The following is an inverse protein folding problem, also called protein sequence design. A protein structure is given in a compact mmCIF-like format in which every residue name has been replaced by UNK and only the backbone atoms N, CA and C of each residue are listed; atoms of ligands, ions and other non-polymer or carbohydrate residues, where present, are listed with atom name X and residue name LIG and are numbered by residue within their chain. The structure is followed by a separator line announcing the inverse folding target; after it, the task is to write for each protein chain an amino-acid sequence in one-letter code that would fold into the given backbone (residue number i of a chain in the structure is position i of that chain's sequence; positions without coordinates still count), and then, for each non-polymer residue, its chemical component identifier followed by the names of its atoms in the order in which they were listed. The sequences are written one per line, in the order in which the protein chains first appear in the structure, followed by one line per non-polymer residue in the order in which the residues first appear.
data_IF_103244111062
#
_entry.id   IF_103244111062
#
_cell.length_a   1.000
_cell.length_b   1.000
_cell.length_c   1.000
_cell.angle_alpha   90.00
_cell.angle_beta   90.00
_cell.angle_gamma   90.00
#
_symmetry.space_group_name_H-M   'P 1'
#
loop_
_entity.id
_entity.type
_entity.pdbx_description
1 polymer ?
#
# COMPACT_ATOMS: atom_id res chain seq x y z
N UNK A 1 14.69 -11.86 -0.98
CA UNK A 1 13.79 -11.02 -1.37
C UNK A 1 14.54 -9.82 -1.95
N UNK A 2 15.13 -10.02 -2.57
CA UNK A 2 16.37 -8.79 -2.64
C UNK A 2 16.41 -7.84 -3.51
N UNK A 3 17.21 -6.31 -3.15
CA UNK A 3 17.85 -5.17 -3.91
C UNK A 3 18.38 -5.47 -5.13
N UNK A 4 17.25 -4.72 -6.32
CA UNK A 4 17.94 -4.59 -7.75
C UNK A 4 18.34 -3.61 -7.85
N UNK A 5 17.55 -2.35 -7.72
CA UNK A 5 18.06 -1.32 -8.26
C UNK A 5 17.11 -0.12 -7.50
N UNK A 6 17.31 1.58 -7.52
CA UNK A 6 15.97 2.36 -7.32
C UNK A 6 16.38 3.36 -8.05
N UNK A 7 15.09 4.17 -8.35
CA UNK A 7 15.45 5.67 -9.66
C UNK A 7 14.98 6.76 -8.39
N UNK A 8 15.07 7.96 -8.76
CA UNK A 8 14.31 8.83 -7.81
C UNK A 8 13.72 10.01 -8.81
N UNK A 9 12.90 10.56 -8.00
CA UNK A 9 11.82 11.40 -9.13
C UNK A 9 11.93 12.30 -8.09
N UNK A 10 10.94 13.76 -8.26
CA UNK A 10 11.04 14.84 -7.55
C UNK A 10 10.33 14.35 -6.17
N UNK A 11 10.55 14.17 -5.13
CA UNK A 11 9.35 13.75 -4.18
C UNK A 11 8.91 12.04 -3.70
N UNK A 12 9.79 11.42 -5.07
CA UNK A 12 9.63 9.67 -4.62
C UNK A 12 11.05 9.16 -4.95
N UNK A 13 10.99 8.21 -4.43
CA UNK A 13 12.36 6.89 -4.72
C UNK A 13 11.26 5.51 -5.16
N UNK A 14 11.60 5.24 -6.23
CA UNK A 14 11.15 3.78 -6.80
C UNK A 14 12.18 2.77 -6.69
N UNK A 15 11.64 1.85 -5.77
CA UNK A 15 12.92 0.52 -5.35
C UNK A 15 12.31 -0.81 -6.44
N UNK A 16 12.97 -1.41 -6.89
CA UNK A 16 13.13 -2.44 -7.77
C UNK A 16 13.70 -3.90 -7.09
N UNK A 17 12.82 -4.81 -6.99
CA UNK A 17 13.58 -6.09 -5.99
C UNK A 17 13.28 -7.08 -6.85
N UNK A 18 13.99 -8.78 -6.95
CA UNK A 18 14.04 -9.83 -7.45
C UNK A 18 12.54 -10.16 -7.43
N UNK A 19 11.58 -9.43 -6.36
CA UNK A 19 10.15 -10.21 -6.60
C UNK A 19 9.29 -9.48 -6.16
N UNK A 20 9.11 -8.08 -6.53
CA UNK A 20 8.41 -6.81 -6.83
C UNK A 20 8.82 -5.43 -6.97
N UNK A 21 8.52 -4.19 -6.85
CA UNK A 21 8.39 -2.83 -6.73
C UNK A 21 8.09 -2.20 -5.40
N UNK A 22 8.53 -1.65 -4.98
CA UNK A 22 8.53 -0.71 -3.77
C UNK A 22 8.28 1.05 -3.96
N UNK A 23 7.52 1.85 -3.75
CA UNK A 23 7.55 3.37 -4.11
C UNK A 23 7.44 4.18 -2.47
N UNK A 24 8.14 4.87 -2.22
CA UNK A 24 7.81 5.45 -1.15
C UNK A 24 7.65 7.46 -1.79
N UNK A 25 6.92 7.85 -1.59
CA UNK A 25 6.47 9.06 -1.83
C UNK A 25 6.37 10.30 -1.40
N UNK A 26 6.70 11.04 -0.71
CA UNK A 26 6.31 11.92 0.18
C UNK A 26 5.28 13.00 -0.19
N UNK A 27 4.51 12.91 0.78
CA UNK A 27 2.57 13.53 0.95
C UNK A 27 2.75 14.81 1.69
N UNK A 28 3.54 14.82 2.41
CA UNK A 28 3.82 15.95 3.36
C UNK A 28 5.22 15.93 4.26
N UNK A 29 5.52 17.31 4.38
CA UNK A 29 6.58 16.71 5.63
C UNK A 29 6.80 15.52 6.57
N UNK A 30 5.52 15.77 7.39
CA UNK A 30 5.22 14.59 8.23
C UNK A 30 4.58 13.31 7.43
N UNK A 31 4.53 13.49 6.63
CA UNK A 31 3.78 11.89 5.99
C UNK A 31 4.87 11.78 4.25
N UNK A 32 4.98 10.20 4.37
CA UNK A 32 5.76 9.79 3.41
C UNK A 32 4.29 8.26 2.89
N UNK A 33 3.84 8.06 1.87
CA UNK A 33 3.20 7.17 1.52
C UNK A 33 3.99 5.69 0.71
N UNK A 34 3.79 4.68 1.26
CA UNK A 34 4.71 3.41 0.84
C UNK A 34 3.82 2.58 0.16
N UNK A 35 4.20 1.99 -0.97
CA UNK A 35 3.34 0.97 -1.74
C UNK A 35 4.46 -0.30 -2.17
N UNK A 36 3.61 -1.21 -1.87
CA UNK A 36 4.35 -2.32 -2.44
C UNK A 36 3.88 -3.26 -3.13
N UNK A 37 4.20 -4.00 -3.86
CA UNK A 37 3.16 -4.95 -4.77
C UNK A 37 4.86 -6.11 -5.00
N UNK A 38 3.84 -7.68 -5.00
CA UNK A 38 4.82 -8.50 -5.63
C UNK A 38 4.98 -9.15 -7.25
N UNK A 39 3.75 -7.70 -7.44
CA UNK A 39 3.62 -8.01 -9.09
C UNK A 39 4.59 -7.50 -9.85
N UNK A 40 4.61 -7.60 -11.31
CA UNK A 40 5.65 -6.70 -11.99
C UNK A 40 5.11 -4.92 -11.73
N UNK A 41 3.81 -4.63 -12.27
CA UNK A 41 3.57 -3.40 -12.13
C UNK A 41 2.73 -3.42 -10.57
N UNK A 42 2.35 -1.71 -10.09
CA UNK A 42 1.05 -1.78 -9.62
C UNK A 42 -0.04 -1.48 -10.33
N UNK A 43 -1.03 -1.76 -9.61
CA UNK A 43 -2.55 -1.36 -10.64
C UNK A 43 -2.74 0.04 -10.48
N UNK A 44 -3.04 0.62 -11.90
CA UNK A 44 -3.80 1.67 -12.04
C UNK A 44 -4.90 2.48 -11.19
N UNK A 45 -5.38 1.38 -10.49
CA UNK A 45 -6.92 2.20 -9.39
C UNK A 45 -6.40 3.00 -8.27
N UNK A 46 -6.69 4.08 -8.07
CA UNK A 46 -6.29 5.41 -7.39
C UNK A 46 -7.41 4.93 -6.16
N UNK A 47 -6.82 4.81 -4.92
CA UNK A 47 -7.46 4.69 -3.50
C UNK A 47 -8.64 5.73 -3.05
N UNK A 48 -9.19 4.63 -2.81
CA UNK A 48 -10.51 5.00 -2.79
C UNK A 48 -10.50 6.05 -0.87
N UNK A 49 -9.43 5.78 -0.38
CA UNK A 49 -9.25 6.21 0.88
C UNK A 49 -8.10 7.41 0.92
N UNK A 50 -7.52 6.98 -0.27
CA UNK A 50 -6.81 8.69 -0.43
C UNK A 50 -6.54 9.78 -1.49
N UNK A 51 -6.48 10.81 -0.55
CA UNK A 51 -6.74 11.97 -1.92
C UNK A 51 -5.79 12.56 -2.38
N UNK A 52 -5.34 12.37 -3.73
CA UNK A 52 -3.77 12.37 -4.35
C UNK A 52 -3.65 14.06 -4.08
N UNK A 53 -4.67 14.93 -4.51
CA UNK A 53 -4.36 16.47 -4.40
C UNK A 53 -4.39 16.93 -3.20
N UNK A 54 -4.24 16.38 -2.13
CA UNK A 54 -4.06 16.84 -0.46
C UNK A 54 -2.67 16.67 -0.15
N UNK A 55 -2.00 16.66 -1.22
CA UNK A 55 -0.23 16.63 -1.03
C UNK A 55 0.15 17.68 -1.13
N UNK A 56 1.21 18.08 -0.57
CA UNK A 56 1.72 19.45 -0.33
C UNK A 56 3.14 19.34 -1.17
N UNK A 57 3.58 20.31 -1.72
CA UNK A 57 5.15 20.28 -2.38
C UNK A 57 6.26 19.89 -0.87
N UNK A 58 6.96 18.90 -1.45
CA UNK A 58 7.99 18.41 0.00
C UNK A 58 8.95 18.46 -0.59
N UNK A 59 9.91 18.83 -0.42
CA UNK A 59 11.36 18.55 -0.85
C UNK A 59 11.79 17.29 -0.26
N UNK A 60 12.55 16.67 -0.76
CA UNK A 60 12.74 15.27 -0.31
C UNK A 60 14.64 15.18 -0.70
N UNK A 61 15.79 14.79 0.00
CA UNK A 61 16.91 14.01 -0.03
C UNK A 61 16.94 12.40 -0.01
N UNK A 62 17.61 11.85 -0.65
CA UNK A 62 18.25 10.59 -0.57
C UNK A 62 19.48 10.55 -0.35
N UNK A 63 20.29 9.50 0.61
CA UNK A 63 20.97 8.98 0.37
C UNK A 63 21.52 7.86 0.53
N UNK A 64 22.79 7.45 0.25
CA UNK A 64 23.15 5.99 0.73
C UNK A 64 24.27 5.81 1.12
N UNK A 65 24.23 4.51 1.57
CA UNK A 65 25.38 4.00 2.39
C UNK A 65 25.60 2.52 1.59
N UNK A 66 26.40 1.73 2.19
CA UNK A 66 27.07 0.23 1.77
C UNK A 66 25.46 -0.33 1.96
N UNK A 67 24.85 -0.55 3.11
CA UNK A 67 23.73 -1.41 3.60
C UNK A 67 22.63 -0.63 3.68
N UNK A 68 22.55 1.03 3.62
CA UNK A 68 20.85 1.48 3.44
C UNK A 68 21.00 2.88 2.47
N UNK A 69 19.58 2.51 1.95
CA UNK A 69 19.59 4.10 1.54
C UNK A 69 18.52 4.72 2.19
N UNK A 70 18.38 6.16 2.46
CA UNK A 70 17.27 6.67 3.55
C UNK A 70 16.82 7.89 3.00
N UNK A 71 15.46 7.85 3.14
CA UNK A 71 14.98 8.88 2.05
C UNK A 71 14.20 9.91 2.79
N UNK A 72 14.14 10.81 2.94
CA UNK A 72 14.36 12.06 3.83
C UNK A 72 13.21 13.60 3.48
N UNK A 73 12.40 13.71 3.98
CA UNK A 73 11.41 14.97 3.87
C UNK A 73 12.31 15.94 5.28
N UNK A 74 11.51 16.98 5.65
CA UNK A 74 12.04 18.08 6.41
C UNK A 74 11.98 16.94 8.22
N UNK A 75 10.79 16.44 8.33
CA UNK A 75 10.52 15.69 9.37
C UNK A 75 10.70 14.40 9.96
N UNK A 76 10.41 13.77 8.69
CA UNK A 76 10.87 12.28 8.88
C UNK A 76 11.92 12.02 7.68
N UNK A 77 12.53 10.51 8.19
CA UNK A 77 13.39 9.82 7.63
C UNK A 77 13.13 8.17 7.32
N UNK A 78 12.95 7.66 6.20
CA UNK A 78 13.08 6.74 6.03
C UNK A 78 14.05 5.48 5.69
N UNK A 79 14.74 4.77 7.05
CA UNK A 79 15.89 4.05 6.13
C UNK A 79 15.30 2.29 5.26
N UNK A 80 15.65 2.38 4.77
CA UNK A 80 15.40 0.56 3.78
C UNK A 80 16.89 0.23 3.68
N UNK A 81 16.26 -1.37 4.51
CA UNK A 81 18.20 -1.81 4.52
C UNK A 81 18.15 -2.53 2.98
N UNK A 82 19.11 -2.80 2.40
CA UNK A 82 19.49 -3.42 1.14
C UNK A 82 19.58 -4.78 1.10
N UNK A 83 19.22 -5.54 2.54
CA UNK A 83 19.20 -6.32 2.13
C UNK A 83 17.98 -7.40 2.41
N UNK A 84 17.29 -6.87 3.61
CA UNK A 84 16.28 -7.41 3.65
C UNK A 84 15.28 -6.29 3.48
N UNK A 85 14.94 -5.10 3.33
CA UNK A 85 14.42 -4.17 2.59
C UNK A 85 13.25 -3.97 3.99
N UNK A 86 13.56 -4.22 5.00
CA UNK A 86 13.05 -3.90 6.11
C UNK A 86 13.04 -2.25 6.20
N UNK A 87 11.89 -1.58 6.88
CA UNK A 87 11.67 0.22 7.11
C UNK A 87 12.03 0.19 8.28
N UNK A 88 13.10 0.94 8.77
CA UNK A 88 13.09 2.35 9.79
C UNK A 88 12.59 3.49 9.71
N UNK A 89 11.99 4.03 10.80
CA UNK A 89 11.34 5.15 10.65
C UNK A 89 11.67 6.07 11.89
N UNK A 90 12.06 7.30 11.03
CA UNK A 90 13.12 8.33 11.85
C UNK A 90 12.03 9.53 12.12
N UNK A 91 12.10 10.48 13.30
CA UNK A 91 12.11 11.75 13.17
C UNK A 91 12.72 12.71 13.02
N UNK A 92 12.71 14.14 12.29
CA UNK A 92 13.85 15.45 12.02
C UNK A 92 14.66 15.31 12.91
N UNK A 93 15.02 15.07 14.26
CA UNK A 93 16.05 14.48 15.27
C UNK A 93 17.04 13.44 14.56
N UNK A 94 16.69 12.49 14.11
CA UNK A 94 17.18 11.06 13.90
C UNK A 94 16.71 10.30 14.63
N UNK A 95 15.79 10.48 15.78
CA UNK A 95 15.54 9.19 16.87
C UNK A 95 14.58 8.24 16.29
N UNK A 96 14.79 6.94 16.34
CA UNK A 96 13.61 6.09 15.66
C UNK A 96 12.49 6.35 16.49
N UNK A 97 11.36 6.26 15.73
CA UNK A 97 10.33 6.16 16.12
C UNK A 97 9.88 4.57 16.15
N UNK A 98 9.87 3.94 15.04
CA UNK A 98 9.85 2.37 14.90
C UNK A 98 10.33 1.44 13.98
N UNK A 99 10.59 0.19 13.77
CA UNK A 99 11.53 -0.32 12.26
C UNK A 99 10.51 -1.50 12.47
N UNK A 100 10.29 -2.11 11.44
CA UNK A 100 10.15 -3.36 10.80
C UNK A 100 11.40 -4.63 11.15
N UNK A 101 10.71 -5.82 11.61
CA UNK A 101 12.10 -6.58 12.09
C UNK A 101 12.89 -7.20 11.08
N UNK A 102 14.09 -7.30 11.45
CA UNK A 102 15.34 -7.04 10.79
C UNK A 102 15.15 -9.08 9.38
N UNK A 103 14.33 -9.57 9.51
CA UNK A 103 13.89 -10.50 8.81
C UNK A 103 12.94 -10.23 7.64
N UNK A 104 12.87 -8.85 7.35
CA UNK A 104 11.53 -8.23 6.66
C UNK A 104 9.86 -7.96 7.26
N UNK A 105 9.58 -7.24 7.85
CA UNK A 105 8.29 -7.10 8.33
C UNK A 105 6.78 -7.49 7.18
N UNK A 106 7.06 -7.59 6.06
CA UNK A 106 5.87 -7.73 5.15
C UNK A 106 5.47 -8.72 4.73
N UNK A 107 4.36 -9.13 4.62
CA UNK A 107 3.78 -10.34 4.37
C UNK A 107 2.62 -9.83 3.22
N UNK A 108 2.24 -10.51 1.81
CA UNK A 108 1.62 -10.27 1.03
C UNK A 108 0.91 -11.68 0.49
N UNK A 109 0.10 -11.72 0.54
CA UNK A 109 -1.23 -13.00 0.44
C UNK A 109 -1.81 -12.93 -0.74
N UNK A 110 -1.60 -13.19 -2.10
CA UNK A 110 -2.39 -13.40 -3.41
C UNK A 110 -3.76 -13.20 -3.16
N UNK A 111 -4.97 -12.42 -3.57
CA UNK A 111 -6.25 -12.84 -3.26
C UNK A 111 -6.83 -12.45 -4.71
N UNK A 112 -8.15 -12.73 -4.55
CA UNK A 112 -9.39 -12.60 -5.83
C UNK A 112 -10.24 -11.66 -5.09
N UNK A 113 -10.17 -10.65 -5.91
CA UNK A 113 -11.29 -9.27 -5.23
C UNK A 113 -12.57 -9.86 -5.99
N UNK A 114 -13.71 -9.95 -5.24
CA UNK A 114 -15.18 -10.62 -6.11
C UNK A 114 -15.65 -9.59 -6.42
N UNK A 115 -16.88 -9.00 -7.26
CA UNK A 115 -17.40 -7.90 -7.27
C UNK A 115 -18.94 -8.84 -7.76
N UNK A 116 -19.53 -8.07 -7.06
CA UNK A 116 -21.52 -8.50 -7.62
C UNK A 116 -22.30 -7.48 -8.53
N UNK A 117 -21.95 -7.92 -9.60
CA UNK A 117 -22.93 -7.61 -10.83
C UNK A 117 -24.37 -7.96 -11.05
N UNK A 118 -25.49 -6.89 -11.16
CA UNK A 118 -26.51 -7.51 -11.09
C UNK A 118 -26.90 -8.47 -11.97
N UNK A 119 -27.89 -8.99 -12.20
CA UNK A 119 -28.46 -10.27 -13.30
C UNK A 119 -29.88 -8.99 -13.99
N UNK A 120 -29.43 -8.64 -15.45
CA UNK A 120 -30.44 -8.15 -16.35
C UNK A 120 -31.78 -9.14 -16.51
N UNK A 121 -31.28 -10.31 -16.09
CA UNK A 121 -32.72 -11.72 -16.92
C UNK A 121 -33.02 -11.98 -15.65
N UNK A 122 -34.97 -11.52 -15.49
CA UNK A 122 -35.58 -11.43 -14.33
C UNK A 122 -36.58 -12.60 -13.86
N UNK A 123 -36.45 -13.31 -12.88
CA UNK A 123 -37.84 -13.66 -12.02
C UNK A 123 -38.30 -12.71 -10.92
N UNK A 124 -38.96 -12.26 -10.84
CA UNK A 124 -39.68 -11.27 -9.33
C UNK A 124 -39.80 -12.24 -9.06
N UNK A 125 -39.58 -12.10 -7.49
CA UNK A 125 -39.99 -12.88 -6.32
C UNK A 125 -40.60 -11.61 -5.16
N UNK A 126 -42.06 -11.90 -4.85
CA UNK A 126 -42.66 -11.42 -4.27
C UNK A 126 -43.24 -12.07 -2.73
N UNK A 127 -42.36 -11.69 -1.50
CA UNK A 127 -42.64 -11.87 -0.53
C UNK A 127 -43.61 -10.96 0.28
N UNK A 128 -44.55 -11.69 1.06
CA UNK A 128 -45.40 -10.81 2.07
C UNK A 128 -45.19 -11.49 3.68
N UNK A 129 -44.28 -10.66 4.00
CA UNK A 129 -44.26 -11.05 5.41
C UNK A 129 -45.12 -10.14 6.35
N UNK A 130 -45.19 -10.33 8.07
CA UNK A 130 -45.88 -9.57 8.75
C UNK A 130 -46.11 -8.12 8.69
N UNK A 131 -44.46 -7.56 8.02
CA UNK A 131 -44.32 -6.34 8.16
C UNK A 131 -44.92 -5.63 6.82
N UNK A 132 -45.81 -6.54 5.76
CA UNK A 132 -46.07 -6.17 4.69
C UNK A 132 -45.33 -6.68 3.58
N UNK A 133 -45.46 -5.85 2.62
CA UNK A 133 -45.06 -6.39 0.67
C UNK A 133 -43.64 -6.43 1.16
N UNK A 134 -42.67 -6.75 0.59
CA UNK A 134 -41.15 -6.97 0.36
C UNK A 134 -40.66 -7.37 -0.65
N UNK A 135 -40.49 -6.26 -1.85
CA UNK A 135 -40.38 -6.39 -3.08
C UNK A 135 -38.65 -6.70 -2.79
N UNK A 136 -38.29 -7.60 -3.05
CA UNK A 136 -36.67 -7.97 -3.57
C UNK A 136 -36.26 -8.21 -4.37
N UNK A 137 -35.70 -7.14 -5.90
CA UNK A 137 -35.79 -7.35 -7.01
C UNK A 137 -34.18 -7.48 -7.57
N UNK A 138 -33.32 -7.85 -6.59
CA UNK A 138 -31.59 -7.81 -7.37
C UNK A 138 -31.30 -9.54 -6.87
N UNK A 139 -30.86 -9.83 -7.87
CA UNK A 139 -30.14 -10.91 -7.65
C UNK A 139 -28.91 -10.28 -8.25
N UNK A 140 -27.17 -11.21 -7.77
CA UNK A 140 -26.65 -10.73 -8.34
C UNK A 140 -25.49 -11.90 -8.45
N UNK A 141 -24.41 -11.90 -9.37
CA UNK A 141 -23.28 -12.40 -9.98
C UNK A 141 -22.17 -12.36 -9.06
N UNK A 142 -21.42 -13.17 -9.12
CA UNK A 142 -20.34 -12.94 -8.33
C UNK A 142 -18.55 -13.37 -9.67
N UNK A 143 -18.25 -12.28 -9.68
CA UNK A 143 -17.22 -12.16 -11.13
C UNK A 143 -15.71 -11.96 -10.64
N UNK A 144 -14.95 -12.48 -10.45
CA UNK A 144 -13.77 -11.70 -10.43
C UNK A 144 -13.37 -10.50 -11.04
N UNK A 145 -12.99 -9.16 -10.13
CA UNK A 145 -12.41 -8.12 -10.30
C UNK A 145 -11.03 -7.58 -10.65
N UNK A 146 -10.60 -8.35 -9.79
CA UNK A 146 -8.91 -8.19 -9.83
C UNK A 146 -8.23 -9.02 -8.82
N UNK A 147 -7.04 -9.03 -9.33
CA UNK A 147 -5.76 -9.64 -8.18
C UNK A 147 -5.47 -8.54 -6.74
N UNK A 148 -5.71 -8.80 -5.24
CA UNK A 148 -5.15 -7.95 -4.63
C UNK A 148 -4.59 -8.70 -3.84
N UNK A 149 -3.88 -8.08 -2.49
CA UNK A 149 -2.95 -9.12 -1.00
C UNK A 149 -4.32 -9.07 0.38
N UNK A 150 -3.82 -9.77 0.94
CA UNK A 150 -3.65 -9.71 2.41
C UNK A 150 -2.94 -9.29 2.87
N UNK A 151 -2.25 -8.39 3.13
CA UNK A 151 -1.55 -7.99 4.27
C UNK A 151 -1.32 -8.29 5.24
N UNK A 152 -0.26 -8.66 5.55
CA UNK A 152 0.35 -8.08 7.29
C UNK A 152 1.38 -7.42 7.47
N UNK A 153 1.26 -6.33 8.37
CA UNK A 153 2.85 -5.79 8.61
C UNK A 153 2.94 -5.87 10.16
N UNK A 154 4.46 -6.31 10.39
CA UNK A 154 5.21 -6.26 11.70
C UNK A 154 5.78 -5.14 12.13
N UNK A 155 5.89 -4.53 13.54
CA UNK A 155 6.73 -3.83 13.78
C UNK A 155 7.24 -3.95 14.93
N UNK A 156 8.50 -3.26 15.32
CA UNK A 156 9.12 -3.57 16.72
C UNK A 156 9.20 -1.68 16.85
N UNK A 157 8.64 -1.80 17.94
CA UNK A 157 8.51 -0.57 19.01
C UNK A 157 9.17 -0.02 19.56
N UNK A 158 9.41 1.20 20.10
CA UNK A 158 10.88 1.42 20.54
C UNK A 158 9.84 1.67 21.97
N UNK A 159 10.19 1.52 23.05
CA UNK A 159 9.98 1.84 24.47
C UNK A 159 10.09 3.19 25.15
#
# INVERSE_FOLDING_TARGET
MDFVNFSIQPGEISLKTTSGKMILTAYSPGIIRIRYTIAAEFLEHQSLMVIEDARTPTETSVRETTDSIFFSTSDLTIQIDRHSLSLGYFDKDGCLITSEPEKGGKTLVPIDVIKSVPIEERKNSIFVGADGLRISDCEFNEIPDRKAYHAKLEFNWVE
#
